data_IF_385487695544
#
_entry.id   IF_385487695544
#
_cell.length_a   1.000
_cell.length_b   1.000
_cell.length_c   1.000
_cell.angle_alpha   90.00
_cell.angle_beta   90.00
_cell.angle_gamma   90.00
#
_symmetry.space_group_name_H-M   'P 1'
#
loop_
_entity.id
_entity.type
_entity.pdbx_description
1 polymer ?
#
# COMPACT_ATOMS: atom_id res chain seq x y z
N UNK A 1 -1.35 -33.71 -50.89
CA UNK A 1 -2.36 -33.26 -51.04
C UNK A 1 -3.29 -33.86 -49.70
N UNK A 2 -3.34 -32.98 -48.45
CA UNK A 2 -4.11 -33.60 -47.20
C UNK A 2 -5.44 -32.95 -47.27
N UNK A 3 -6.26 -33.95 -47.03
CA UNK A 3 -8.04 -33.50 -47.19
C UNK A 3 -7.70 -32.78 -45.46
N UNK A 4 -8.41 -31.79 -45.67
CA UNK A 4 -9.34 -31.54 -44.37
C UNK A 4 -10.48 -32.37 -44.14
N UNK A 5 -10.50 -33.13 -42.96
CA UNK A 5 -11.79 -33.54 -42.81
C UNK A 5 -12.13 -32.31 -41.17
N UNK A 6 -13.49 -31.16 -41.95
CA UNK A 6 -14.33 -30.67 -41.12
C UNK A 6 -15.08 -30.83 -40.25
N UNK A 7 -14.65 -31.17 -38.91
CA UNK A 7 -15.57 -31.98 -37.74
C UNK A 7 -16.51 -30.43 -37.06
N UNK A 8 -17.78 -31.14 -37.70
CA UNK A 8 -18.78 -30.46 -37.15
C UNK A 8 -19.19 -30.75 -35.47
N UNK A 9 -18.68 -30.10 -34.90
CA UNK A 9 -18.74 -30.29 -32.91
C UNK A 9 -20.24 -29.18 -32.89
N UNK A 10 -21.39 -29.83 -32.61
CA UNK A 10 -22.32 -29.02 -31.93
C UNK A 10 -22.53 -29.48 -30.56
N UNK A 11 -22.23 -28.81 -29.87
CA UNK A 11 -21.84 -29.30 -28.68
C UNK A 11 -22.17 -28.12 -27.24
N UNK A 12 -23.16 -27.52 -27.06
CA UNK A 12 -23.94 -26.46 -26.07
C UNK A 12 -23.77 -27.05 -25.08
N UNK A 13 -22.18 -26.65 -24.33
CA UNK A 13 -22.32 -27.11 -22.71
C UNK A 13 -22.43 -26.16 -21.98
N UNK A 14 -23.65 -26.08 -21.49
CA UNK A 14 -24.40 -25.09 -20.31
C UNK A 14 -23.09 -25.29 -19.36
N UNK A 15 -21.93 -24.69 -19.38
CA UNK A 15 -20.81 -24.51 -17.95
C UNK A 15 -21.80 -23.87 -17.27
N UNK A 16 -22.61 -24.74 -16.21
CA UNK A 16 -23.12 -23.88 -14.81
C UNK A 16 -21.97 -23.46 -14.07
N UNK A 17 -21.26 -21.95 -13.92
CA UNK A 17 -20.59 -21.50 -13.25
C UNK A 17 -21.45 -21.39 -12.00
N UNK A 18 -21.19 -22.64 -11.38
CA UNK A 18 -21.37 -22.14 -9.86
C UNK A 18 -20.44 -20.95 -9.29
N UNK A 19 -21.12 -19.83 -8.94
CA UNK A 19 -21.04 -19.01 -8.15
C UNK A 19 -20.54 -19.51 -7.26
N UNK A 20 -19.09 -19.55 -6.39
CA UNK A 20 -18.65 -19.58 -5.34
C UNK A 20 -18.80 -18.76 -4.47
N UNK A 21 -19.58 -18.67 -3.35
CA UNK A 21 -20.05 -17.71 -2.35
C UNK A 21 -18.58 -17.60 -1.84
N UNK A 22 -18.44 -16.41 -2.07
CA UNK A 22 -17.08 -16.26 -1.23
C UNK A 22 -17.75 -15.89 -0.06
N UNK A 23 -17.50 -16.80 0.90
CA UNK A 23 -17.67 -16.84 2.68
C UNK A 23 -16.82 -15.32 3.09
N UNK A 24 -17.84 -14.37 3.10
CA UNK A 24 -17.74 -12.89 3.74
C UNK A 24 -17.21 -12.82 5.22
N UNK A 25 -16.08 -12.71 5.60
CA UNK A 25 -16.11 -12.22 6.49
C UNK A 25 -16.56 -10.75 7.31
N UNK A 26 -17.95 -11.11 6.66
CA UNK A 26 -18.62 -10.11 6.60
C UNK A 26 -19.06 -8.29 7.91
N UNK A 27 -18.93 -9.54 9.13
CA UNK A 27 -19.24 -8.79 10.09
C UNK A 27 -18.57 -7.75 10.62
N UNK A 28 -17.18 -8.02 10.65
CA UNK A 28 -16.31 -7.30 11.17
C UNK A 28 -15.77 -5.79 10.27
N UNK A 29 -15.50 -6.26 9.00
CA UNK A 29 -15.27 -5.38 7.87
C UNK A 29 -16.06 -4.06 7.65
N UNK A 30 -17.73 -4.23 8.05
CA UNK A 30 -18.44 -2.98 7.84
C UNK A 30 -18.41 -2.31 8.89
N UNK A 31 -17.72 -2.68 9.98
CA UNK A 31 -17.98 -1.41 11.05
C UNK A 31 -16.90 -0.60 11.27
N UNK A 32 -15.53 -1.15 10.22
CA UNK A 32 -14.59 -0.71 10.15
C UNK A 32 -14.65 0.58 9.03
N UNK A 33 -15.52 0.15 7.74
CA UNK A 33 -16.11 0.74 6.81
C UNK A 33 -16.87 2.25 7.00
N UNK A 34 -17.77 1.43 7.87
CA UNK A 34 -18.93 2.52 8.23
C UNK A 34 -17.94 3.69 9.48
N UNK A 35 -17.10 3.44 10.18
CA UNK A 35 -16.00 4.02 11.07
C UNK A 35 -15.82 5.03 9.71
N UNK A 36 -15.18 4.33 9.18
CA UNK A 36 -14.24 5.34 8.03
C UNK A 36 -15.30 6.26 7.35
N UNK A 37 -16.09 5.96 6.74
CA UNK A 37 -17.17 7.01 6.32
C UNK A 37 -17.52 7.86 7.22
N UNK A 38 -18.04 7.46 8.34
CA UNK A 38 -18.36 8.76 9.42
C UNK A 38 -17.49 9.72 9.63
N UNK A 39 -15.86 9.11 9.94
CA UNK A 39 -15.00 10.03 10.06
C UNK A 39 -14.72 10.88 8.68
N UNK A 40 -14.68 10.18 7.49
CA UNK A 40 -14.46 11.45 6.11
C UNK A 40 -15.83 12.50 6.41
N UNK A 41 -17.07 12.59 7.17
CA UNK A 41 -17.94 13.14 7.34
C UNK A 41 -17.96 14.68 7.82
N UNK A 42 -16.97 13.88 9.30
CA UNK A 42 -16.80 14.97 10.25
C UNK A 42 -15.38 15.87 10.61
N UNK A 43 -14.68 15.58 10.17
CA UNK A 43 -12.95 15.97 10.23
C UNK A 43 -12.10 16.03 8.84
N UNK A 44 -11.45 17.67 8.76
CA UNK A 44 -10.30 17.57 7.76
C UNK A 44 -9.45 17.28 8.30
N UNK A 45 -9.28 17.32 9.26
CA UNK A 45 -7.74 16.90 10.36
C UNK A 45 -7.88 15.20 10.24
N UNK A 46 -8.81 14.16 9.65
CA UNK A 46 -8.35 12.79 9.66
C UNK A 46 -7.80 12.66 7.80
N UNK A 47 -7.77 13.32 6.77
CA UNK A 47 -7.09 13.66 5.84
C UNK A 47 -5.66 13.06 5.34
N UNK A 48 -5.02 13.50 6.53
CA UNK A 48 -3.42 13.48 6.88
C UNK A 48 -3.55 12.63 7.35
N UNK A 49 -3.71 12.04 8.29
CA UNK A 49 -3.94 10.38 9.38
C UNK A 49 -4.24 9.24 8.19
N UNK A 50 -4.97 9.56 7.16
CA UNK A 50 -5.17 8.46 6.14
C UNK A 50 -3.87 8.79 4.56
N UNK A 51 -3.55 9.73 4.85
CA UNK A 51 -2.83 9.88 3.79
C UNK A 51 -1.30 9.35 4.14
N UNK A 52 -1.10 9.22 5.41
CA UNK A 52 0.06 8.52 5.78
C UNK A 52 0.24 7.62 6.26
N UNK A 53 -0.97 6.58 6.71
CA UNK A 53 -1.46 5.54 6.83
C UNK A 53 -1.43 4.75 5.26
N UNK A 54 -1.66 5.41 4.26
CA UNK A 54 -1.92 4.77 2.74
C UNK A 54 -3.01 4.28 2.99
N UNK A 55 -4.49 4.55 3.53
CA UNK A 55 -5.63 3.68 3.94
C UNK A 55 -6.42 4.12 2.46
N UNK A 56 -5.92 5.27 2.07
CA UNK A 56 -6.50 5.87 0.61
C UNK A 56 -5.72 5.03 -0.91
N UNK A 57 -6.52 4.63 -1.67
CA UNK A 57 -5.61 3.57 -2.65
C UNK A 57 -5.49 4.37 -3.87
N UNK A 58 -6.06 6.04 -4.03
CA UNK A 58 -5.47 7.27 -4.76
C UNK A 58 -3.99 7.29 -4.74
N UNK A 59 -3.24 7.04 -3.73
CA UNK A 59 -2.18 7.13 -3.45
C UNK A 59 -0.85 6.23 -3.05
N UNK A 60 0.08 5.89 -3.54
CA UNK A 60 0.99 4.96 -3.86
C UNK A 60 0.98 4.42 -1.75
N UNK A 61 1.03 3.25 -1.87
CA UNK A 61 0.63 2.06 -0.87
C UNK A 61 1.78 2.49 0.32
N UNK A 62 1.62 4.15 1.08
CA UNK A 62 2.35 4.51 2.24
C UNK A 62 2.06 3.58 3.21
N UNK A 63 1.67 2.45 3.51
CA UNK A 63 0.95 1.55 4.63
C UNK A 63 2.64 1.11 5.14
N UNK A 64 3.10 0.68 4.01
CA UNK A 64 4.69 -0.30 4.42
C UNK A 64 5.54 0.44 5.13
N UNK A 65 5.67 1.60 4.54
CA UNK A 65 6.51 3.15 5.40
C UNK A 65 6.21 3.48 6.37
N UNK A 66 4.76 3.65 6.35
CA UNK A 66 4.45 4.28 8.33
C UNK A 66 4.68 3.24 9.00
N UNK A 67 4.88 1.57 8.71
CA UNK A 67 4.64 0.41 9.84
C UNK A 67 6.43 0.52 9.73
N UNK A 68 7.20 0.80 8.64
CA UNK A 68 8.27 0.65 8.91
C UNK A 68 8.90 1.61 9.94
N UNK A 69 8.50 2.97 9.84
CA UNK A 69 9.02 4.14 10.25
C UNK A 69 8.73 3.68 11.90
N UNK A 70 7.34 3.46 12.16
CA UNK A 70 6.65 3.60 13.30
C UNK A 70 7.93 2.35 14.11
N UNK A 71 7.84 0.85 13.05
CA UNK A 71 8.90 0.17 13.82
C UNK A 71 10.46 0.73 14.70
N UNK A 72 11.07 1.82 13.57
CA UNK A 72 12.00 2.40 14.13
C UNK A 72 11.90 4.13 14.99
N UNK A 73 10.26 3.66 16.02
CA UNK A 73 10.25 4.51 16.79
C UNK A 73 10.48 6.41 16.26
N UNK A 74 9.59 6.55 15.09
CA UNK A 74 9.84 7.87 14.30
C UNK A 74 8.08 8.25 13.83
N UNK A 75 7.95 9.58 14.56
CA UNK A 75 7.11 9.95 14.61
C UNK A 75 6.33 10.14 13.24
N UNK A 76 5.96 9.74 12.24
CA UNK A 76 5.32 9.85 11.49
C UNK A 76 4.40 10.81 10.66
N UNK A 77 3.57 11.01 11.94
CA UNK A 77 2.22 12.13 11.76
C UNK A 77 2.90 13.82 11.68
N UNK A 78 4.23 13.55 12.41
CA UNK A 78 5.02 15.45 12.29
C UNK A 78 5.54 15.54 11.60
N UNK A 79 5.80 14.19 10.19
CA UNK A 79 6.66 14.40 8.83
C UNK A 79 6.02 15.36 7.63
N UNK A 80 6.93 16.02 7.34
CA UNK A 80 6.20 16.70 5.78
C UNK A 80 5.73 15.69 5.18
N UNK A 81 5.05 15.94 4.02
CA UNK A 81 4.24 15.36 2.80
C UNK A 81 5.69 15.32 1.96
N UNK A 82 6.39 15.73 1.46
CA UNK A 82 7.63 15.63 0.71
C UNK A 82 8.86 14.43 1.26
N UNK A 83 8.67 14.74 2.85
CA UNK A 83 9.82 13.65 3.53
C UNK A 83 8.70 11.98 3.36
N UNK A 84 7.34 12.15 3.57
CA UNK A 84 6.54 10.75 3.88
C UNK A 84 7.01 10.28 2.03
N UNK A 85 6.31 10.98 0.89
CA UNK A 85 7.02 10.83 -0.14
C UNK A 85 8.42 10.12 -0.32
N UNK A 86 9.19 10.99 -0.11
CA UNK A 86 10.80 10.48 -0.49
C UNK A 86 11.13 8.96 -0.17
N UNK A 87 10.70 8.96 1.52
CA UNK A 87 10.66 8.13 2.01
C UNK A 87 9.80 6.60 1.66
N UNK A 88 8.32 6.73 1.36
CA UNK A 88 8.16 5.43 0.46
C UNK A 88 8.39 5.31 -0.50
N UNK A 89 9.20 6.05 -1.58
CA UNK A 89 10.03 5.99 -3.00
C UNK A 89 10.94 5.41 -2.68
N UNK A 90 11.94 5.37 -1.65
CA UNK A 90 13.18 4.86 -1.40
C UNK A 90 13.28 3.54 -0.52
N UNK A 91 11.99 3.31 0.48
CA UNK A 91 11.79 1.78 0.82
C UNK A 91 11.30 0.90 -0.56
N UNK A 92 10.47 1.17 -1.71
CA UNK A 92 9.88 0.90 -2.66
C UNK A 92 11.11 0.35 -3.28
N UNK A 93 12.03 1.16 -4.07
CA UNK A 93 13.34 1.29 -4.34
C UNK A 93 14.60 -0.27 -3.85
N UNK A 94 14.35 -0.02 -2.25
CA UNK A 94 15.07 -0.83 -1.96
C UNK A 94 14.20 -2.47 -1.88
N UNK A 95 12.92 -2.24 -1.84
CA UNK A 95 11.97 -3.77 -2.27
C UNK A 95 12.62 -4.14 -4.11
N UNK A 96 12.59 -3.14 -4.76
CA UNK A 96 12.57 -3.99 -5.90
C UNK A 96 14.40 -4.25 -6.11
N UNK A 97 14.95 -2.90 -6.22
CA UNK A 97 16.54 -3.21 -6.54
C UNK A 97 17.39 -3.72 -5.60
N UNK A 98 17.44 -3.83 -3.99
CA UNK A 98 17.86 -4.46 -3.55
C UNK A 98 18.69 -3.01 -2.76
N UNK A 99 19.41 -3.42 -1.14
CA UNK A 99 20.14 -2.38 -0.64
C UNK A 99 21.30 -1.65 -1.30
N UNK A 100 21.19 -1.96 -2.09
CA UNK A 100 22.16 -0.91 -3.63
C UNK A 100 21.37 0.53 -3.19
N UNK A 101 20.05 0.55 -3.35
CA UNK A 101 19.16 1.56 -3.44
C UNK A 101 18.65 2.00 -2.63
N UNK A 102 18.10 3.38 -1.58
CA UNK A 102 18.39 4.38 -2.89
C UNK A 102 19.76 4.99 -2.81
N UNK A 103 20.48 5.13 -3.78
CA UNK A 103 21.61 5.97 -3.71
C UNK A 103 21.57 7.67 -3.68
N UNK A 104 22.44 7.91 -2.59
CA UNK A 104 22.48 9.51 -2.31
C UNK A 104 23.87 10.38 -2.54
N UNK A 105 23.88 11.11 -2.33
CA UNK A 105 25.42 12.01 -3.23
C UNK A 105 26.01 11.85 -1.76
N UNK A 106 27.23 12.05 -1.56
CA UNK A 106 27.97 12.76 -0.42
C UNK A 106 28.30 11.63 0.44
N UNK A 107 28.41 10.10 0.31
CA UNK A 107 28.38 8.61 0.92
C UNK A 107 27.22 8.98 1.89
N UNK A 108 26.35 9.76 2.04
CA UNK A 108 25.09 9.14 2.51
C UNK A 108 24.71 8.28 2.65
N UNK A 109 23.76 7.39 3.77
CA UNK A 109 23.60 6.08 3.88
C UNK A 109 21.82 6.13 3.48
N UNK A 110 20.84 4.81 3.53
CA UNK A 110 19.69 5.30 4.05
C UNK A 110 19.60 4.74 4.98
N UNK A 111 20.89 4.38 6.36
CA UNK A 111 20.89 4.14 7.38
C UNK A 111 21.03 6.10 7.98
N UNK A 112 21.62 6.37 7.55
CA UNK A 112 22.06 7.92 8.27
C UNK A 112 20.70 8.71 7.96
N UNK A 113 19.93 8.49 7.14
CA UNK A 113 18.46 9.32 6.89
C UNK A 113 17.50 8.50 7.88
N UNK A 114 17.79 7.56 8.15
CA UNK A 114 16.55 7.12 9.46
C UNK A 114 16.68 7.67 10.59
N UNK A 115 18.13 7.68 11.18
CA UNK A 115 18.91 8.42 12.35
C UNK A 115 18.37 9.97 11.57
N UNK A 116 18.84 10.30 11.13
CA UNK A 116 18.41 12.22 10.60
C UNK A 116 16.54 12.30 10.94
N UNK A 117 15.58 11.67 10.57
CA UNK A 117 14.39 11.60 10.87
C UNK A 117 13.78 11.09 12.38
N UNK A 118 15.13 9.95 13.09
CA UNK A 118 14.39 9.73 14.33
C UNK A 118 15.12 10.81 15.83
N UNK A 119 15.77 11.35 14.90
CA UNK A 119 16.14 12.82 15.82
C UNK A 119 15.30 13.51 15.83
N UNK A 120 14.95 14.17 14.52
CA UNK A 120 14.02 14.89 14.13
C UNK A 120 12.38 15.15 14.67
N UNK A 121 12.24 13.69 14.46
CA UNK A 121 10.85 13.14 15.02
C UNK A 121 10.61 12.04 15.51
N UNK A 122 11.56 12.21 16.82
CA UNK A 122 11.31 10.62 18.10
C UNK A 122 9.41 10.71 18.42
N UNK A 123 9.33 8.77 18.26
CA UNK A 123 8.51 8.71 18.90
C UNK A 123 8.13 8.23 20.16
N UNK A 124 7.76 9.23 21.16
CA UNK A 124 7.73 8.69 22.60
C UNK A 124 7.05 7.46 22.89
#
# INVERSE_FOLDING_TARGET
>A
MIKLLYRKSNGIRKNKLSFRKFFTTEKSQNCEIENFLNDLKTDEGKSWEYYIKGINPDYEPRKDMYNFLISKKINVHRMTVYEVECFTKWLLMRKIYGNKFPRFPYEITFEDKIEELKEKYPLQ
#
